data_IF_960522187271
#
_entry.id   IF_960522187271
#
_cell.length_a   1.000
_cell.length_b   1.000
_cell.length_c   1.000
_cell.angle_alpha   90.00
_cell.angle_beta   90.00
_cell.angle_gamma   90.00
#
_symmetry.space_group_name_H-M   'P 1'
#
loop_
_entity.id
_entity.type
_entity.pdbx_description
1 polymer ?
#
# COMPACT_ATOMS: atom_id res chain seq x y z
N UNK A 1 -7.37 38.94 -2.58
CA UNK A 1 -7.72 38.68 -4.06
C UNK A 1 -6.16 37.83 -4.34
N UNK A 2 -5.21 36.67 -4.33
CA UNK A 2 -4.53 36.17 -5.16
C UNK A 2 -4.77 35.48 -6.61
N UNK A 3 -4.45 36.05 -7.37
CA UNK A 3 -4.65 35.73 -8.75
C UNK A 3 -4.21 34.31 -8.75
N UNK A 4 -4.98 32.98 -8.93
CA UNK A 4 -4.45 31.62 -9.63
C UNK A 4 -3.95 31.88 -10.87
N UNK A 5 -2.38 31.94 -10.88
CA UNK A 5 -1.84 31.91 -12.25
C UNK A 5 -2.24 30.65 -12.46
N UNK A 6 -2.89 30.23 -13.72
CA UNK A 6 -3.24 28.94 -15.09
C UNK A 6 -1.98 28.55 -15.15
N UNK A 7 -2.12 27.00 -14.33
CA UNK A 7 -0.70 26.38 -14.97
C UNK A 7 -1.44 25.83 -16.71
N UNK A 8 -0.11 26.17 -17.43
CA UNK A 8 -0.48 26.35 -18.60
C UNK A 8 -1.38 25.20 -19.14
N UNK A 9 -1.83 24.98 -20.08
CA UNK A 9 -2.68 23.76 -20.52
C UNK A 9 -2.11 22.32 -21.06
N UNK A 10 -0.63 22.32 -21.30
CA UNK A 10 -0.04 21.35 -20.95
C UNK A 10 0.16 20.92 -19.42
N UNK A 11 0.07 21.33 -18.46
CA UNK A 11 0.26 20.67 -16.92
C UNK A 11 -0.95 20.57 -16.37
N UNK A 12 -2.21 20.81 -16.97
CA UNK A 12 -3.63 20.43 -16.59
C UNK A 12 -3.70 19.34 -16.83
N UNK A 13 -3.36 18.63 -18.33
CA UNK A 13 -3.61 17.45 -19.50
C UNK A 13 -2.70 16.46 -18.11
N UNK A 14 -1.50 16.71 -17.38
CA UNK A 14 -0.54 15.87 -16.74
C UNK A 14 -1.61 15.13 -15.17
N UNK A 15 -1.60 16.32 -14.98
CA UNK A 15 -2.89 16.09 -13.42
C UNK A 15 -3.98 15.88 -13.27
N UNK A 16 -4.40 15.64 -14.43
CA UNK A 16 -5.91 15.59 -15.09
C UNK A 16 -5.97 13.97 -15.34
N UNK A 17 -5.11 13.51 -15.44
CA UNK A 17 -4.69 11.55 -15.57
C UNK A 17 -5.25 11.24 -14.40
N UNK A 18 -6.55 10.46 -13.96
CA UNK A 18 -6.61 9.59 -12.64
C UNK A 18 -5.43 8.80 -13.04
N UNK A 19 -4.90 8.37 -11.63
CA UNK A 19 -3.95 7.39 -11.26
C UNK A 19 -4.22 5.95 -11.95
N UNK A 20 -3.72 5.47 -12.90
CA UNK A 20 -4.40 3.99 -13.82
C UNK A 20 -4.80 2.78 -12.51
N UNK A 21 -6.29 2.83 -12.58
CA UNK A 21 -7.03 2.11 -11.78
C UNK A 21 -6.51 1.00 -11.75
N UNK A 22 -5.75 0.34 -10.87
CA UNK A 22 -4.77 -1.13 -11.27
C UNK A 22 -5.96 -1.97 -11.36
N UNK A 23 -6.44 -2.38 -12.64
CA UNK A 23 -7.90 -3.27 -12.73
C UNK A 23 -7.83 -4.45 -11.58
N UNK A 24 -8.52 -4.80 -10.36
CA UNK A 24 -8.65 -5.71 -9.52
C UNK A 24 -8.66 -6.79 -10.68
N UNK A 25 -7.68 -7.98 -10.47
CA UNK A 25 -7.88 -9.24 -11.06
C UNK A 25 -9.15 -9.79 -11.72
N UNK A 26 -9.52 -10.16 -12.43
CA UNK A 26 -10.94 -10.40 -12.69
C UNK A 26 -11.08 -11.81 -11.09
N UNK A 27 -12.29 -12.23 -11.51
CA UNK A 27 -12.99 -13.85 -10.76
C UNK A 27 -12.54 -14.75 -11.13
N UNK A 28 -10.77 -15.17 -11.62
CA UNK A 28 -10.01 -15.82 -11.92
C UNK A 28 -9.64 -16.45 -10.93
N UNK A 29 -9.57 -18.02 -10.75
CA UNK A 29 -8.97 -18.71 -10.18
C UNK A 29 -7.92 -18.21 -9.42
N UNK A 30 -8.15 -18.06 -8.12
CA UNK A 30 -6.83 -17.54 -7.93
C UNK A 30 -5.55 -18.73 -7.89
N UNK A 31 -4.33 -18.52 -8.79
CA UNK A 31 -3.34 -19.09 -9.11
C UNK A 31 -2.87 -19.34 -7.56
N UNK A 32 -3.00 -21.14 -7.86
CA UNK A 32 -2.13 -21.01 -6.43
C UNK A 32 -1.59 -21.95 -6.19
N UNK A 33 0.01 -21.74 -6.95
CA UNK A 33 0.81 -22.24 -7.44
C UNK A 33 1.86 -20.57 -7.06
N UNK A 34 1.05 -19.42 -7.51
CA UNK A 34 1.66 -18.24 -7.06
C UNK A 34 1.43 -17.57 -5.42
N UNK A 35 0.37 -18.18 -5.28
CA UNK A 35 -0.11 -17.84 -4.02
C UNK A 35 0.66 -18.65 -3.07
N UNK A 36 1.14 -20.40 -3.45
CA UNK A 36 2.38 -20.79 -2.18
C UNK A 36 3.45 -19.93 -2.15
N UNK A 37 3.98 -19.97 -3.55
CA UNK A 37 5.65 -19.46 -3.47
C UNK A 37 5.37 -17.74 -3.27
N UNK A 38 4.35 -16.99 -3.02
CA UNK A 38 4.49 -15.91 -2.33
C UNK A 38 4.59 -15.91 -0.72
N UNK A 39 3.97 -16.58 -0.33
CA UNK A 39 3.45 -17.06 1.19
C UNK A 39 4.82 -17.79 1.92
N UNK A 40 5.63 -18.86 0.96
CA UNK A 40 7.01 -18.95 1.43
C UNK A 40 7.86 -18.13 1.44
N UNK A 41 7.85 -17.17 0.40
CA UNK A 41 8.64 -15.80 0.30
C UNK A 41 8.41 -14.71 1.88
N UNK A 42 7.36 -14.84 1.75
CA UNK A 42 6.70 -13.57 2.78
C UNK A 42 7.03 -14.18 4.41
N UNK A 43 6.95 -15.68 4.39
CA UNK A 43 7.27 -15.83 5.63
C UNK A 43 8.97 -16.44 6.02
N UNK A 44 9.53 -16.10 4.57
CA UNK A 44 11.34 -16.80 4.55
C UNK A 44 11.37 -14.80 5.32
N UNK A 45 10.93 -13.74 4.49
CA UNK A 45 11.91 -12.51 4.36
C UNK A 45 10.49 -11.69 4.44
N UNK A 46 9.41 -11.23 5.69
CA UNK A 46 8.58 -10.62 5.53
C UNK A 46 8.35 -8.95 5.55
N UNK A 47 9.86 -8.73 5.09
CA UNK A 47 10.37 -6.91 5.11
C UNK A 47 9.67 -6.93 3.76
N UNK A 48 8.18 -5.39 3.35
CA UNK A 48 8.67 -4.84 2.59
C UNK A 48 9.54 -3.40 2.94
N UNK A 49 10.00 -2.91 1.18
CA UNK A 49 11.08 -1.64 1.45
C UNK A 49 9.50 -0.70 0.27
N UNK A 50 9.49 0.43 1.03
CA UNK A 50 8.87 1.50 0.07
C UNK A 50 9.35 2.76 -0.49
N UNK A 51 9.55 3.22 -1.52
CA UNK A 51 10.09 4.82 -1.62
C UNK A 51 8.84 5.62 -1.84
N UNK A 52 8.51 6.35 -0.45
CA UNK A 52 7.90 7.58 -0.97
C UNK A 52 8.55 8.74 0.22
N UNK A 53 8.92 9.77 -0.52
CA UNK A 53 9.51 10.60 -0.26
C UNK A 53 8.39 11.88 0.72
N UNK A 54 7.27 11.34 0.42
CA UNK A 54 5.92 12.19 1.25
C UNK A 54 5.75 11.37 2.55
N UNK A 55 5.11 10.53 2.56
CA UNK A 55 5.12 9.37 3.68
C UNK A 55 6.33 9.14 4.81
N UNK A 56 7.10 9.19 3.99
CA UNK A 56 8.54 9.35 4.74
C UNK A 56 8.85 10.37 5.68
N UNK A 57 8.46 11.93 5.35
CA UNK A 57 8.48 13.18 5.76
C UNK A 57 7.19 12.93 6.71
N UNK A 58 6.01 13.00 6.44
CA UNK A 58 5.22 12.68 7.60
C UNK A 58 5.46 11.89 8.67
N UNK A 59 5.93 10.75 8.54
CA UNK A 59 5.90 9.65 9.72
C UNK A 59 7.30 10.26 10.16
N UNK A 60 8.26 10.63 9.89
CA UNK A 60 9.31 11.64 10.27
C UNK A 60 9.03 12.77 11.25
N UNK A 61 8.02 13.75 11.03
CA UNK A 61 7.64 14.76 11.61
C UNK A 61 6.77 13.71 12.67
N UNK A 62 5.71 13.03 12.62
CA UNK A 62 5.02 12.30 13.28
C UNK A 62 5.41 11.54 14.63
N UNK A 63 6.79 11.31 14.57
CA UNK A 63 8.10 10.77 15.39
C UNK A 63 8.41 12.24 16.01
N UNK A 64 9.10 12.97 16.10
CA UNK A 64 9.66 13.98 16.20
C UNK A 64 8.35 14.95 17.13
N UNK A 65 6.77 14.62 16.90
CA UNK A 65 6.01 15.76 17.75
C UNK A 65 5.19 15.14 18.63
N UNK A 66 5.49 13.43 18.44
CA UNK A 66 4.40 12.87 19.13
C UNK A 66 5.57 12.00 20.27
N UNK A 67 5.52 12.06 21.61
CA UNK A 67 5.99 10.88 22.26
C UNK A 67 5.82 9.24 22.13
N UNK A 68 6.89 8.56 22.53
CA UNK A 68 7.06 6.88 22.05
C UNK A 68 6.23 6.68 20.48
N UNK A 69 6.36 7.61 19.63
CA UNK A 69 5.56 7.40 18.16
C UNK A 69 6.42 6.52 17.20
N UNK A 70 5.92 5.21 17.19
CA UNK A 70 7.12 4.07 16.14
C UNK A 70 6.20 4.59 15.09
N UNK A 71 7.09 4.33 13.93
CA UNK A 71 6.81 4.59 12.41
C UNK A 71 6.64 3.24 11.82
N UNK A 72 7.26 2.30 12.18
CA UNK A 72 7.27 1.01 11.29
C UNK A 72 5.98 0.20 11.91
N UNK A 73 5.58 0.68 13.69
CA UNK A 73 3.83 0.11 13.96
C UNK A 73 3.07 0.93 13.18
N UNK A 74 3.14 2.48 13.16
CA UNK A 74 2.10 3.25 12.12
C UNK A 74 2.05 2.70 10.32
N UNK A 75 3.08 2.55 10.37
CA UNK A 75 3.64 2.16 9.09
C UNK A 75 2.65 1.16 8.54
N UNK A 76 3.19 0.10 9.53
CA UNK A 76 2.84 -1.39 9.04
C UNK A 76 1.19 -1.43 8.99
N UNK A 77 0.31 -0.82 10.46
CA UNK A 77 -1.52 -0.31 10.23
C UNK A 77 -1.58 0.05 9.13
N UNK A 78 -0.96 1.34 8.63
CA UNK A 78 -1.55 1.85 7.09
C UNK A 78 -1.18 1.09 6.45
N UNK A 79 -0.07 0.26 6.04
CA UNK A 79 0.13 -0.76 4.62
C UNK A 79 -1.15 -1.59 5.06
N UNK A 80 -1.37 -2.52 5.85
CA UNK A 80 -2.33 -4.00 5.97
C UNK A 80 -3.54 -3.46 5.86
N UNK A 81 -3.83 -1.92 6.53
CA UNK A 81 -5.48 -1.64 6.24
C UNK A 81 -5.52 -1.69 4.53
N UNK A 82 -4.71 -0.60 4.15
CA UNK A 82 -4.77 0.02 2.76
C UNK A 82 -5.02 -1.72 1.60
N UNK A 83 -4.28 -2.65 2.16
CA UNK A 83 -3.75 -3.62 0.91
C UNK A 83 -5.27 -4.72 1.15
N UNK A 84 -5.59 -4.57 2.43
CA UNK A 84 -7.12 -5.36 3.38
C UNK A 84 -8.00 -4.80 2.23
N UNK A 85 -8.13 -3.60 2.01
CA UNK A 85 -9.10 -3.12 1.52
C UNK A 85 -9.34 -2.64 0.17
N UNK A 86 -8.01 -2.58 -0.69
CA UNK A 86 -7.89 -3.17 -1.91
C UNK A 86 -8.41 -4.46 -2.46
N UNK A 87 -7.55 -5.38 -1.75
CA UNK A 87 -7.81 -7.05 -2.04
C UNK A 87 -8.27 -7.80 -0.99
N UNK A 88 -9.34 -7.80 -0.48
CA UNK A 88 -9.96 -8.51 0.74
C UNK A 88 -9.76 -9.87 0.05
N UNK A 89 -10.26 -10.43 -0.78
CA UNK A 89 -10.65 -11.78 -1.41
C UNK A 89 -9.32 -12.39 -0.48
N UNK A 90 -8.07 -12.02 -1.65
CA UNK A 90 -6.73 -12.72 -1.64
C UNK A 90 -5.97 -12.27 -0.10
N UNK A 91 -6.80 -11.01 0.81
CA UNK A 91 -6.21 -11.50 2.06
C UNK A 91 -6.96 -12.09 2.86
N UNK A 92 -8.24 -12.71 2.52
CA UNK A 92 -8.82 -13.97 3.49
C UNK A 92 -8.21 -15.05 2.73
N UNK A 93 -7.50 -15.28 2.27
CA UNK A 93 -7.37 -16.33 1.89
C UNK A 93 -5.89 -16.99 2.34
N UNK A 94 -5.15 -15.63 2.10
CA UNK A 94 -3.72 -15.57 2.91
C UNK A 94 -3.43 -15.60 4.37
N UNK A 95 -5.10 -15.33 5.45
CA UNK A 95 -5.17 -15.49 6.26
C UNK A 95 -5.24 -16.11 6.96
N UNK A 96 -6.21 -17.40 6.23
CA UNK A 96 -6.67 -18.18 6.43
C UNK A 96 -5.41 -19.38 6.43
N UNK A 97 -4.53 -19.26 5.41
CA UNK A 97 -3.63 -20.09 5.16
C UNK A 97 -2.33 -20.14 6.43
N UNK A 98 -2.00 -18.45 6.39
CA UNK A 98 -0.88 -18.60 7.59
C UNK A 98 -1.41 -19.26 8.68
N UNK A 99 -2.76 -19.39 9.32
CA UNK A 99 -3.45 -19.28 10.27
C UNK A 99 -3.30 -20.97 10.61
N UNK A 100 -2.98 -21.93 9.34
CA UNK A 100 -3.28 -23.36 9.44
C UNK A 100 -1.87 -23.67 9.21
N UNK A 101 -0.46 -22.83 9.27
CA UNK A 101 0.69 -23.50 9.14
C UNK A 101 1.41 -23.01 10.43
N UNK A 102 0.49 -21.85 11.97
CA UNK A 102 1.35 -21.74 13.00
C UNK A 102 0.43 -22.68 13.93
#
# INVERSE_FOLDING_TARGET
MRKKKALGRGLEAIISEPMPEVETPPKEEINKEALEISLQEALKNPRITLWSPEAAAVLRYLRKTIPEFSISNEASKLLEKAIKEKYPEIWSIVEKRIKELG
#
